data_IF_040285428329
#
_entry.id   IF_040285428329
#
_cell.length_a   1.000
_cell.length_b   1.000
_cell.length_c   1.000
_cell.angle_alpha   90.00
_cell.angle_beta   90.00
_cell.angle_gamma   90.00
#
_symmetry.space_group_name_H-M   'P 1'
#
loop_
_entity.id
_entity.type
_entity.pdbx_description
1 polymer ?
#
# COMPACT_ATOMS: atom_id res chain seq x y z
N UNK A 1 -18.48 13.39 -5.10
CA UNK A 1 -18.53 12.65 -4.51
C UNK A 1 -20.35 12.14 -4.11
N UNK A 2 -20.93 10.91 -4.20
CA UNK A 2 -22.29 10.98 -3.61
C UNK A 2 -22.55 9.94 -2.33
N UNK A 3 -21.36 8.88 -2.03
CA UNK A 3 -21.97 8.64 -0.73
C UNK A 3 -20.40 8.35 0.13
N UNK A 4 -20.68 8.09 1.34
CA UNK A 4 -19.41 8.53 2.31
C UNK A 4 -20.48 7.85 3.48
N UNK A 5 -18.82 6.49 3.46
CA UNK A 5 -18.90 5.56 4.64
C UNK A 5 -17.80 5.47 5.43
N UNK A 6 -18.31 5.41 6.66
CA UNK A 6 -17.32 4.57 7.37
C UNK A 6 -17.62 3.82 8.68
N UNK A 7 -16.80 2.35 8.42
CA UNK A 7 -17.26 1.45 9.33
C UNK A 7 -16.27 0.92 10.25
N UNK A 8 -16.47 0.65 11.61
CA UNK A 8 -15.51 -0.22 12.19
C UNK A 8 -16.17 -0.85 13.43
N UNK A 9 -15.44 -1.08 14.24
CA UNK A 9 -15.92 -2.49 15.58
C UNK A 9 -15.40 -2.50 16.36
N UNK A 10 -15.62 -3.32 17.58
CA UNK A 10 -14.79 -3.62 18.92
C UNK A 10 -15.47 -5.52 18.49
N UNK A 11 -14.64 -6.15 19.69
CA UNK A 11 -15.45 -7.65 19.65
C UNK A 11 -16.90 -7.42 19.83
N UNK A 12 -17.37 -6.66 20.64
CA UNK A 12 -18.50 -6.22 21.37
C UNK A 12 -19.62 -5.35 20.42
N UNK A 13 -19.58 -4.56 19.46
CA UNK A 13 -20.22 -3.92 18.77
C UNK A 13 -19.73 -3.04 17.43
N UNK A 14 -20.43 -3.13 16.50
CA UNK A 14 -20.13 -2.87 15.08
C UNK A 14 -21.14 -1.32 15.11
N UNK A 15 -19.98 -0.10 14.20
CA UNK A 15 -20.75 0.89 13.92
C UNK A 15 -20.36 0.72 12.59
N UNK A 16 -21.64 1.17 12.01
CA UNK A 16 -21.75 1.57 10.08
C UNK A 16 -22.09 2.96 10.05
N UNK A 17 -21.57 3.97 9.28
CA UNK A 17 -22.26 4.96 9.29
C UNK A 17 -22.10 5.45 7.44
N UNK A 18 -23.01 5.99 7.07
CA UNK A 18 -23.16 6.57 5.57
C UNK A 18 -23.90 7.62 5.97
N UNK A 19 -22.97 8.34 4.72
CA UNK A 19 -23.40 10.04 4.71
C UNK A 19 -24.04 9.91 2.86
N UNK A 20 -24.77 10.54 2.31
CA UNK A 20 -24.95 10.49 1.40
C UNK A 20 -26.77 11.42 0.68
N UNK A 21 -26.77 11.67 -0.24
CA UNK A 21 -28.39 12.53 -0.58
C UNK A 21 -29.19 11.83 -1.02
N UNK A 22 -30.28 11.70 -0.32
CA UNK A 22 -31.57 10.32 -0.68
C UNK A 22 -31.89 10.89 -2.02
N UNK A 23 -31.39 11.30 -2.94
CA UNK A 23 -31.65 11.45 -4.64
C UNK A 23 -30.54 11.35 -5.23
N UNK A 24 -29.90 10.66 -5.09
CA UNK A 24 -28.35 10.48 -5.43
C UNK A 24 -27.54 11.28 -6.27
N UNK A 25 -28.12 12.71 -5.61
CA UNK A 25 -27.06 13.75 -6.42
C UNK A 25 -25.95 14.06 -5.63
N UNK A 26 -24.85 14.47 -5.96
CA UNK A 26 -23.42 14.68 -5.69
C UNK A 26 -23.50 15.35 -4.19
N UNK A 27 -22.82 15.25 -3.56
CA UNK A 27 -22.54 15.70 -2.00
C UNK A 27 -21.37 17.30 -2.19
N UNK A 28 -21.67 18.21 -1.99
CA UNK A 28 -21.19 19.60 -2.06
C UNK A 28 -20.03 19.95 -1.75
N UNK A 29 -20.35 19.91 -0.35
CA UNK A 29 -18.82 20.31 0.70
C UNK A 29 -17.99 18.78 1.64
N UNK A 30 -19.16 17.62 1.83
CA UNK A 30 -18.50 16.28 2.33
C UNK A 30 -18.02 15.44 0.81
N UNK A 31 -16.65 16.16 0.69
CA UNK A 31 -16.46 15.07 -0.56
C UNK A 31 -15.37 13.55 0.48
N UNK A 32 -14.86 13.72 1.53
CA UNK A 32 -14.53 12.63 1.83
C UNK A 32 -14.65 11.92 2.79
N UNK A 33 -15.09 10.25 3.35
CA UNK A 33 -14.82 9.69 4.04
C UNK A 33 -14.59 10.24 5.51
N UNK A 34 -13.41 10.93 5.81
CA UNK A 34 -13.28 11.26 6.75
C UNK A 34 -13.45 12.72 7.01
N UNK A 35 -14.26 13.34 6.45
CA UNK A 35 -14.84 14.61 6.73
C UNK A 35 -16.43 14.17 6.71
N UNK A 36 -16.81 13.59 6.28
CA UNK A 36 -18.52 13.15 6.43
C UNK A 36 -19.15 11.77 7.13
N UNK A 37 -19.09 10.50 7.45
CA UNK A 37 -19.22 9.37 8.08
C UNK A 37 -18.59 9.14 9.04
N UNK A 38 -16.86 9.78 9.28
CA UNK A 38 -16.00 9.35 9.82
C UNK A 38 -16.33 10.00 11.51
N UNK A 39 -16.74 11.14 11.57
CA UNK A 39 -17.31 12.27 12.93
C UNK A 39 -18.52 11.59 13.42
N UNK A 40 -19.38 11.41 12.45
CA UNK A 40 -20.61 10.54 12.92
C UNK A 40 -20.33 9.33 13.61
N UNK A 41 -19.47 8.64 13.33
CA UNK A 41 -18.83 7.27 13.65
C UNK A 41 -18.20 7.46 14.70
N UNK A 42 -17.43 8.65 14.92
CA UNK A 42 -16.64 8.37 15.92
C UNK A 42 -17.12 9.29 17.10
N UNK A 43 -18.49 10.17 17.10
CA UNK A 43 -19.41 10.18 17.92
C UNK A 43 -19.87 9.10 18.79
N UNK A 44 -20.27 8.08 17.86
CA UNK A 44 -21.55 7.15 18.00
C UNK A 44 -20.26 6.40 19.17
N UNK A 45 -18.91 5.91 18.58
CA UNK A 45 -17.78 5.03 18.83
C UNK A 45 -18.04 5.56 20.37
N UNK A 46 -17.18 6.75 20.34
CA UNK A 46 -17.05 7.38 21.66
C UNK A 46 -18.03 7.08 22.86
N UNK A 47 -19.09 7.82 22.14
CA UNK A 47 -20.12 7.39 22.99
C UNK A 47 -20.81 5.90 24.44
N UNK A 48 -20.83 5.00 23.39
CA UNK A 48 -20.97 3.41 23.68
C UNK A 48 -20.03 3.07 24.28
N UNK A 49 -18.89 3.73 23.88
CA UNK A 49 -17.62 2.94 24.61
C UNK A 49 -17.10 3.70 25.76
N UNK A 50 -17.95 4.52 25.78
CA UNK A 50 -17.15 5.56 27.37
C UNK A 50 -16.68 4.86 28.69
N UNK A 51 -17.88 4.07 29.33
CA UNK A 51 -18.09 2.98 30.31
C UNK A 51 -17.87 1.82 30.28
N UNK A 52 -17.24 1.26 28.87
CA UNK A 52 -16.81 -0.30 29.06
C UNK A 52 -15.38 -0.52 29.15
N UNK A 53 -15.39 -1.19 29.41
CA UNK A 53 -13.76 -2.18 29.56
C UNK A 53 -13.02 -2.40 28.35
N UNK A 54 -11.77 -1.91 28.09
CA UNK A 54 -11.46 -2.45 26.30
C UNK A 54 -11.35 -4.24 26.37
N UNK A 55 -11.87 -4.71 25.29
CA UNK A 55 -11.99 -5.92 24.71
C UNK A 55 -10.93 -6.10 23.62
N UNK A 56 -10.15 -6.32 23.93
CA UNK A 56 -8.85 -7.36 22.28
C UNK A 56 -9.34 -8.36 22.13
N UNK A 57 -9.68 -8.62 20.78
CA UNK A 57 -9.51 -10.03 20.41
C UNK A 57 -8.41 -10.95 20.13
N UNK A 58 -8.61 -11.90 20.55
CA UNK A 58 -7.32 -12.77 21.28
C UNK A 58 -6.53 -13.08 19.73
N UNK A 59 -5.61 -13.65 19.50
CA UNK A 59 -5.02 -13.85 18.33
C UNK A 59 -5.42 -15.50 18.66
N UNK A 60 -6.32 -15.93 16.60
CA UNK A 60 -6.56 -16.72 16.78
C UNK A 60 -5.44 -17.84 16.68
N UNK A 61 -5.72 -19.41 17.21
CA UNK A 61 -5.00 -20.53 16.58
C UNK A 61 -4.42 -20.66 15.07
N UNK A 62 -3.37 -20.67 14.76
CA UNK A 62 -3.08 -20.63 13.46
C UNK A 62 -2.66 -19.25 12.77
N UNK A 63 -2.70 -18.14 13.95
CA UNK A 63 -1.98 -16.89 13.17
C UNK A 63 -0.68 -16.74 14.18
N UNK A 64 0.71 -16.49 13.40
CA UNK A 64 2.16 -16.77 13.54
C UNK A 64 2.51 -15.25 13.50
N UNK A 65 3.79 -15.13 14.49
CA UNK A 65 4.54 -13.81 14.29
C UNK A 65 5.51 -14.10 13.32
N UNK A 66 5.85 -13.53 12.69
CA UNK A 66 7.03 -13.83 11.58
C UNK A 66 8.09 -12.14 11.10
N UNK A 67 9.21 -12.03 11.37
CA UNK A 67 9.88 -11.25 11.10
C UNK A 67 10.03 -10.88 9.33
N UNK A 68 9.72 -10.49 8.73
CA UNK A 68 9.70 -9.69 7.43
C UNK A 68 10.76 -8.00 7.58
N UNK A 69 11.60 -8.07 6.15
CA UNK A 69 11.92 -7.11 5.71
C UNK A 69 10.87 -5.80 5.71
N UNK A 70 11.44 -4.59 6.69
CA UNK A 70 10.70 -3.84 6.64
C UNK A 70 10.51 -3.06 5.36
N UNK A 71 11.31 -3.37 4.05
CA UNK A 71 10.63 -2.73 2.72
C UNK A 71 10.27 -3.61 1.73
N UNK A 72 10.56 -5.00 1.67
CA UNK A 72 10.26 -5.57 0.83
C UNK A 72 8.81 -6.22 1.13
N UNK A 73 8.77 -5.97 2.65
CA UNK A 73 7.80 -7.41 3.45
C UNK A 73 7.89 -8.80 2.86
N UNK A 74 8.79 -9.21 2.53
CA UNK A 74 9.64 -10.89 2.31
C UNK A 74 10.12 -11.51 3.40
N UNK A 75 10.38 -12.84 4.03
CA UNK A 75 11.17 -13.06 4.37
C UNK A 75 12.68 -12.63 4.97
N UNK A 76 13.42 -12.72 5.86
CA UNK A 76 14.95 -12.30 5.71
C UNK A 76 15.54 -13.43 5.52
N UNK A 77 16.15 -13.84 4.36
CA UNK A 77 17.11 -14.87 4.30
C UNK A 77 19.00 -14.97 4.73
N UNK A 78 20.15 -15.33 4.76
CA UNK A 78 21.42 -15.47 4.89
C UNK A 78 21.75 -14.86 3.63
N UNK A 79 21.30 -14.59 2.65
CA UNK A 79 22.03 -14.20 1.53
C UNK A 79 21.43 -12.54 1.14
N UNK A 80 20.04 -12.65 1.76
CA UNK A 80 19.77 -11.43 1.21
C UNK A 80 18.77 -10.65 2.95
N UNK A 81 20.01 -10.42 4.30
CA UNK A 81 19.45 -9.49 5.03
C UNK A 81 19.46 -8.50 5.10
N UNK A 82 18.48 -7.84 6.21
CA UNK A 82 17.49 -6.82 6.11
C UNK A 82 17.27 -6.48 7.36
N UNK A 83 16.80 -5.33 7.22
CA UNK A 83 16.38 -4.34 8.92
C UNK A 83 14.88 -5.00 8.54
N UNK A 84 14.31 -5.46 9.73
CA UNK A 84 13.37 -6.34 9.92
C UNK A 84 12.05 -5.86 10.34
N UNK A 85 10.80 -6.14 10.76
CA UNK A 85 9.96 -5.76 11.32
C UNK A 85 9.10 -6.90 11.74
N UNK A 86 8.18 -7.08 12.67
CA UNK A 86 7.29 -8.53 13.28
C UNK A 86 5.89 -7.78 12.31
N UNK A 87 5.41 -9.39 11.43
CA UNK A 87 3.85 -9.12 11.10
C UNK A 87 3.41 -10.61 11.31
N UNK A 88 1.76 -10.51 11.20
CA UNK A 88 0.99 -11.26 12.05
C UNK A 88 1.02 -12.00 10.26
N UNK A 89 1.03 -13.74 10.30
CA UNK A 89 0.97 -14.48 9.26
C UNK A 89 -0.27 -16.06 9.83
N UNK A 90 -0.68 -15.78 8.55
CA UNK A 90 -1.97 -17.31 8.92
C UNK A 90 -0.67 -18.44 8.85
N UNK A 91 -0.92 -19.44 9.96
CA UNK A 91 0.55 -20.20 9.58
C UNK A 91 0.70 -20.83 8.37
N UNK A 92 1.79 -21.09 8.16
CA UNK A 92 2.06 -22.12 6.91
C UNK A 92 1.43 -20.89 5.30
N UNK A 93 1.36 -19.80 5.25
CA UNK A 93 1.06 -18.97 4.21
C UNK A 93 2.19 -17.79 4.59
N UNK A 94 3.17 -17.64 4.24
CA UNK A 94 4.07 -16.82 4.19
C UNK A 94 4.46 -16.16 2.66
N UNK A 95 4.93 -15.00 2.40
CA UNK A 95 5.06 -14.06 1.37
C UNK A 95 6.07 -15.11 0.43
N UNK A 96 5.79 -15.52 -0.89
CA UNK A 96 6.68 -16.45 -1.86
C UNK A 96 6.64 -15.73 -2.84
N UNK A 97 7.96 -15.86 -3.02
CA UNK A 97 8.37 -15.86 -4.79
C UNK A 97 8.27 -14.27 -5.01
N UNK A 98 7.59 -13.48 -4.60
CA UNK A 98 7.73 -11.97 -5.24
C UNK A 98 8.85 -10.99 -4.85
N UNK A 99 9.77 -11.40 -5.50
CA UNK A 99 11.14 -11.06 -4.62
C UNK A 99 11.54 -9.67 -5.76
N UNK A 100 11.59 -8.81 -4.38
CA UNK A 100 12.36 -7.24 -4.64
C UNK A 100 13.84 -7.49 -5.15
N UNK A 101 14.27 -7.80 -6.53
CA UNK A 101 15.31 -8.38 -7.02
C UNK A 101 16.51 -7.19 -6.12
N UNK A 102 18.02 -7.27 -5.59
CA UNK A 102 18.63 -6.34 -5.89
C UNK A 102 19.09 -6.31 -7.29
N UNK A 103 18.91 -5.30 -7.73
CA UNK A 103 19.60 -4.93 -9.22
C UNK A 103 20.54 -3.47 -9.03
N UNK A 104 20.83 -3.75 -9.74
CA UNK A 104 21.95 -2.27 -10.56
C UNK A 104 20.89 -1.68 -11.53
N UNK A 105 20.09 -0.41 -11.03
CA UNK A 105 19.33 0.58 -12.02
C UNK A 105 20.45 1.77 -12.02
N UNK A 106 19.68 2.46 -13.21
CA UNK A 106 20.33 3.74 -13.03
C UNK A 106 19.51 5.24 -12.72
N UNK A 107 20.13 5.51 -12.31
CA UNK A 107 20.03 6.76 -10.91
C UNK A 107 20.48 8.25 -10.86
N UNK A 108 19.82 9.51 -11.92
CA UNK A 108 20.57 10.28 -11.66
C UNK A 108 21.37 10.85 -10.85
N UNK A 109 22.68 11.49 -11.37
CA UNK A 109 23.67 11.55 -9.90
C UNK A 109 23.53 13.51 -9.80
N UNK A 110 22.62 14.03 -10.01
CA UNK A 110 22.69 15.24 -9.77
C UNK A 110 21.50 15.25 -8.09
N UNK A 111 20.81 14.29 -8.29
CA UNK A 111 19.43 13.87 -7.22
C UNK A 111 19.46 12.92 -7.01
N UNK A 112 19.75 11.51 -7.48
CA UNK A 112 19.92 10.24 -6.69
C UNK A 112 18.48 9.60 -6.32
N UNK A 113 17.65 10.29 -7.59
CA UNK A 113 16.02 9.58 -8.11
C UNK A 113 16.58 8.91 -9.37
N UNK A 114 15.25 7.78 -9.38
CA UNK A 114 15.58 6.84 -10.51
C UNK A 114 15.06 7.34 -11.81
N UNK A 115 15.48 7.05 -12.78
CA UNK A 115 15.05 7.43 -14.12
C UNK A 115 13.57 7.16 -14.35
N UNK A 116 12.54 8.38 -14.66
CA UNK A 116 11.79 8.41 -14.95
C UNK A 116 11.42 8.53 -16.42
N UNK A 117 9.92 8.52 -16.94
CA UNK A 117 9.73 8.29 -18.33
C UNK A 117 9.46 9.72 -18.81
N UNK A 118 10.72 10.04 -20.21
CA UNK A 118 11.31 11.21 -20.26
C UNK A 118 12.04 12.36 -19.92
N UNK A 119 12.49 11.56 -19.02
CA UNK A 119 13.98 12.18 -18.23
C UNK A 119 15.32 11.70 -19.31
N UNK A 120 16.04 12.70 -19.18
CA UNK A 120 16.97 12.88 -19.94
C UNK A 120 18.23 11.00 -19.30
N UNK A 121 18.90 10.33 -20.46
CA UNK A 121 19.82 9.75 -20.37
C UNK A 121 21.40 9.86 -20.19
N UNK A 122 21.31 11.07 -19.65
CA UNK A 122 22.83 11.63 -19.90
C UNK A 122 22.94 12.33 -17.50
N UNK A 123 24.61 11.55 -17.58
CA UNK A 123 24.85 11.81 -16.16
C UNK A 123 24.42 10.86 -14.88
N UNK A 124 24.44 9.39 -15.32
CA UNK A 124 24.08 8.75 -14.63
C UNK A 124 24.77 7.85 -13.97
N UNK A 125 24.55 7.23 -12.56
CA UNK A 125 24.90 6.47 -11.77
C UNK A 125 24.40 4.79 -11.69
N UNK A 126 25.46 3.97 -11.92
CA UNK A 126 24.88 2.39 -11.50
C UNK A 126 24.86 2.42 -10.16
N UNK A 127 23.65 2.77 -9.93
CA UNK A 127 23.94 1.92 -7.67
C UNK A 127 22.52 0.74 -7.53
N UNK A 128 23.23 0.02 -6.85
CA UNK A 128 22.46 -1.23 -6.39
C UNK A 128 20.95 -1.01 -5.21
N UNK A 129 20.04 -1.24 -5.72
CA UNK A 129 18.37 -0.89 -5.36
C UNK A 129 17.60 -2.60 -5.25
N UNK A 130 16.81 -1.93 -4.19
CA UNK A 130 15.75 -3.23 -4.11
C UNK A 130 14.57 -2.94 -5.01
N UNK A 131 14.37 -3.39 -6.03
CA UNK A 131 13.41 -3.38 -7.00
C UNK A 131 12.51 -4.17 -6.70
N UNK A 132 11.30 -3.60 -7.63
CA UNK A 132 10.13 -4.20 -7.68
C UNK A 132 9.31 -4.85 -9.28
N UNK A 133 9.16 -5.66 -9.72
CA UNK A 133 8.53 -5.36 -10.97
C UNK A 133 7.21 -6.10 -11.06
N UNK A 134 6.62 -5.47 -11.87
CA UNK A 134 5.02 -5.81 -11.87
C UNK A 134 4.82 -5.94 -13.35
N UNK A 135 3.47 -6.32 -14.05
CA UNK A 135 3.25 -6.53 -15.24
C UNK A 135 3.35 -4.98 -16.28
N UNK A 136 3.30 -4.33 -15.46
CA UNK A 136 3.03 -2.16 -15.68
C UNK A 136 4.39 -1.63 -15.88
N UNK A 137 5.14 -2.24 -14.64
CA UNK A 137 6.19 -1.50 -14.10
C UNK A 137 7.05 -2.40 -13.87
N UNK A 138 8.49 -2.11 -14.83
CA UNK A 138 9.60 -2.44 -14.52
C UNK A 138 10.66 -1.74 -13.83
N UNK A 139 11.19 -2.56 -13.10
CA UNK A 139 12.24 -2.11 -11.60
C UNK A 139 12.11 -1.13 -10.85
N UNK A 140 10.74 -0.56 -10.37
CA UNK A 140 10.33 -0.06 -9.56
C UNK A 140 11.34 -0.01 -8.57
N UNK A 141 11.71 1.51 -7.97
CA UNK A 141 12.76 1.61 -7.03
C UNK A 141 12.07 1.36 -5.75
N UNK A 142 12.34 0.51 -4.78
CA UNK A 142 11.69 0.81 -3.23
C UNK A 142 12.24 1.56 -2.14
N UNK A 143 13.64 1.78 -2.39
CA UNK A 143 14.32 2.33 -1.31
C UNK A 143 15.14 3.45 -2.30
N UNK A 144 14.16 3.94 -3.45
CA UNK A 144 14.95 5.28 -3.84
C UNK A 144 14.48 6.12 -3.10
N UNK A 145 15.19 7.46 -3.38
CA UNK A 145 14.38 9.30 -3.33
C UNK A 145 13.86 9.34 -4.45
N UNK A 146 12.34 10.02 -4.72
CA UNK A 146 11.38 10.46 -5.13
C UNK A 146 11.38 11.66 -5.39
N UNK A 147 11.12 12.96 -6.46
CA UNK A 147 10.89 13.98 -6.20
C UNK A 147 9.44 14.34 -5.35
N UNK A 148 9.59 15.65 -4.50
CA UNK A 148 8.58 16.11 -3.67
C UNK A 148 7.91 17.35 -4.37
N UNK A 149 6.82 17.77 -4.18
CA UNK A 149 6.10 18.96 -4.38
C UNK A 149 6.40 20.16 -3.13
N UNK A 150 5.59 21.18 -3.53
CA UNK A 150 6.00 22.35 -2.86
C UNK A 150 5.29 21.94 -1.52
N UNK A 151 4.64 20.88 -1.40
CA UNK A 151 3.88 20.32 0.35
C UNK A 151 4.71 19.50 0.32
N UNK A 152 5.89 19.32 0.42
CA UNK A 152 6.60 17.58 0.84
C UNK A 152 6.20 16.69 0.72
N UNK A 153 5.39 16.31 -0.37
CA UNK A 153 4.72 15.35 -0.57
C UNK A 153 5.58 14.76 -1.57
N UNK A 154 5.71 13.44 -1.62
CA UNK A 154 6.21 12.30 -2.89
C UNK A 154 5.28 11.99 -3.69
N UNK A 155 6.16 12.73 -5.18
CA UNK A 155 5.67 12.43 -6.19
C UNK A 155 5.70 11.01 -6.93
N UNK A 156 5.32 10.53 -7.18
CA UNK A 156 5.30 9.14 -7.37
C UNK A 156 4.89 9.13 -9.11
N UNK A 157 6.20 8.59 -9.47
CA UNK A 157 5.77 8.25 -10.85
C UNK A 157 4.61 7.66 -11.59
N UNK A 158 3.72 8.11 -12.23
CA UNK A 158 2.73 7.91 -13.11
C UNK A 158 2.73 7.01 -14.64
N UNK A 159 2.45 5.64 -14.25
CA UNK A 159 2.17 4.63 -15.59
C UNK A 159 0.66 4.64 -16.06
N UNK A 160 0.20 5.35 -17.42
CA UNK A 160 -0.58 4.93 -18.16
C UNK A 160 -1.01 3.68 -18.54
N UNK A 161 -2.13 2.71 -18.19
CA UNK A 161 -2.70 1.22 -18.12
C UNK A 161 -3.23 1.85 -19.42
N UNK A 162 -3.43 1.00 -20.67
CA UNK A 162 -4.07 0.97 -21.75
C UNK A 162 -4.79 -0.74 -21.60
N UNK A 163 -6.22 -0.17 -21.28
CA UNK A 163 -6.98 -0.80 -21.07
C UNK A 163 -7.68 -2.10 -21.85
N UNK A 164 -7.52 -1.29 -23.08
CA UNK A 164 -8.26 -2.40 -24.42
C UNK A 164 -7.18 -3.49 -24.48
N UNK A 165 -5.74 -2.99 -24.80
CA UNK A 165 -4.72 -4.50 -24.21
C UNK A 165 -5.16 -5.41 -23.16
N UNK A 166 -5.28 -4.45 -21.78
CA UNK A 166 -5.57 -5.21 -20.81
C UNK A 166 -6.85 -6.17 -20.65
N UNK A 167 -7.82 -5.96 -21.53
CA UNK A 167 -8.98 -6.90 -21.36
C UNK A 167 -8.65 -8.05 -22.62
N UNK A 168 -7.72 -7.99 -23.40
CA UNK A 168 -7.23 -9.06 -24.23
C UNK A 168 -6.69 -10.21 -23.53
N UNK A 169 -5.53 -10.22 -22.67
CA UNK A 169 -4.11 -10.81 -22.09
C UNK A 169 -4.54 -10.27 -20.42
N UNK A 170 -5.40 -10.84 -19.78
CA UNK A 170 -5.56 -10.33 -18.26
C UNK A 170 -4.45 -10.97 -17.19
N UNK A 171 -3.46 -10.30 -16.45
CA UNK A 171 -2.69 -11.24 -15.89
C UNK A 171 -2.87 -12.24 -15.01
N UNK A 172 -2.67 -13.57 -15.28
CA UNK A 172 -3.20 -14.52 -14.12
C UNK A 172 -2.35 -14.45 -12.96
N UNK A 173 -2.91 -14.54 -11.77
CA UNK A 173 -2.38 -14.54 -10.45
C UNK A 173 -1.30 -15.79 -10.36
N UNK A 174 -1.64 -16.71 -11.31
CA UNK A 174 0.01 -17.46 -11.32
C UNK A 174 0.96 -17.28 -11.79
N UNK A 175 0.99 -16.65 -12.58
CA UNK A 175 2.40 -15.70 -13.45
C UNK A 175 2.83 -14.81 -12.50
N UNK A 176 2.36 -14.45 -11.15
CA UNK A 176 2.81 -13.38 -10.24
C UNK A 176 4.29 -14.32 -9.34
N UNK A 177 4.34 -16.23 -9.43
CA UNK A 177 4.88 -16.60 -8.74
C UNK A 177 6.29 -17.24 -9.07
N UNK A 178 6.06 -17.12 -9.86
CA UNK A 178 7.01 -17.98 -10.88
C UNK A 178 8.17 -16.89 -12.32
N UNK A 179 8.46 -15.31 -12.15
CA UNK A 179 9.49 -14.60 -12.38
C UNK A 179 10.45 -14.38 -11.41
#
# INVERSE_FOLDING_TARGET
MRDNWTIGFTPDVLVATWVGNNDNSAMSYVASGVTGASPIWNKIMKHILSDKKDHFPTQPEGVVSRDVCSISGLLPTPENSCETRSELFIKDIFPENNIPSLKQIWVRRSDKYPLLAGDNTIDLDLEQHSVLTDPFVRDFCLDCQYPRDDKDQIQWPTTTVNYDTFRLSPPNPKTYLNL
#
